data_IF_390411514835
#
_entry.id   IF_390411514835
#
_cell.length_a   1.000
_cell.length_b   1.000
_cell.length_c   1.000
_cell.angle_alpha   90.00
_cell.angle_beta   90.00
_cell.angle_gamma   90.00
#
_symmetry.space_group_name_H-M   'P 1'
#
loop_
_entity.id
_entity.type
_entity.pdbx_description
1 polymer ?
#
# COMPACT_ATOMS: atom_id res chain seq x y z
N UNK A 1 -19.78 -7.67 -13.30
CA UNK A 1 -19.54 -6.21 -12.53
C UNK A 1 -18.89 -6.65 -11.02
N UNK A 2 -19.64 -7.70 -10.25
CA UNK A 2 -19.32 -7.67 -8.65
C UNK A 2 -17.92 -8.46 -9.11
N UNK A 3 -17.74 -9.69 -9.31
CA UNK A 3 -16.64 -10.44 -9.55
C UNK A 3 -15.31 -9.80 -10.27
N UNK A 4 -15.57 -8.91 -11.02
CA UNK A 4 -14.48 -7.65 -11.73
C UNK A 4 -14.02 -6.50 -10.50
N UNK A 5 -14.94 -6.50 -9.63
CA UNK A 5 -14.34 -5.69 -9.01
C UNK A 5 -13.99 -6.29 -7.76
N UNK A 6 -14.04 -7.74 -7.18
CA UNK A 6 -13.50 -8.15 -6.41
C UNK A 6 -12.21 -8.92 -7.02
N UNK A 7 -11.77 -8.80 -7.55
CA UNK A 7 -10.31 -8.52 -8.42
C UNK A 7 -9.98 -7.63 -8.46
N UNK A 8 -10.36 -7.03 -8.76
CA UNK A 8 -9.53 -5.14 -8.53
C UNK A 8 -9.09 -5.43 -7.32
N UNK A 9 -9.76 -5.61 -6.01
CA UNK A 9 -9.86 -5.50 -4.69
C UNK A 9 -8.54 -6.58 -3.90
N UNK A 10 -8.67 -7.78 -4.87
CA UNK A 10 -7.95 -8.90 -4.05
C UNK A 10 -6.35 -8.22 -4.63
N UNK A 11 -6.03 -7.77 -6.13
CA UNK A 11 -4.63 -7.24 -6.85
C UNK A 11 -4.31 -6.30 -5.76
N UNK A 12 -4.92 -5.23 -5.39
CA UNK A 12 -4.60 -4.04 -4.22
C UNK A 12 -3.92 -4.75 -3.16
N UNK A 13 -4.99 -5.88 -2.68
CA UNK A 13 -4.58 -6.44 -1.06
C UNK A 13 -3.38 -7.69 -1.35
N UNK A 14 -3.07 -7.86 -2.77
CA UNK A 14 -1.63 -8.37 -2.67
C UNK A 14 -0.26 -7.51 -2.62
N UNK A 15 -0.71 -5.89 -3.14
CA UNK A 15 0.46 -4.95 -2.78
C UNK A 15 0.49 -4.85 -1.53
N UNK A 16 -0.97 -4.72 -0.91
CA UNK A 16 -0.64 -4.10 0.76
C UNK A 16 0.03 -5.59 1.82
N UNK A 17 0.18 -6.33 0.92
CA UNK A 17 0.74 -8.34 1.51
C UNK A 17 2.26 -8.19 1.26
N UNK A 18 2.99 -7.15 0.79
CA UNK A 18 4.72 -7.08 0.20
C UNK A 18 5.00 -6.60 1.65
N UNK A 19 4.55 -6.59 2.54
CA UNK A 19 4.88 -6.20 4.29
C UNK A 19 3.74 -5.94 5.05
N UNK A 20 4.19 -5.95 6.54
CA UNK A 20 3.50 -5.87 8.25
C UNK A 20 2.40 -4.99 7.13
N UNK A 21 0.56 -5.60 7.42
CA UNK A 21 -0.08 -4.81 6.61
C UNK A 21 -0.24 -3.19 7.31
N UNK A 22 0.74 -3.56 8.74
CA UNK A 22 0.31 -1.91 9.72
C UNK A 22 1.30 -0.68 8.86
N UNK A 23 2.46 -1.13 8.40
CA UNK A 23 3.51 -0.53 7.87
C UNK A 23 3.45 0.17 6.84
N UNK A 24 2.85 -1.12 6.04
CA UNK A 24 2.53 -0.98 4.41
C UNK A 24 1.19 0.15 4.43
N UNK A 25 0.30 0.48 5.07
CA UNK A 25 -0.99 1.27 5.60
C UNK A 25 -0.33 2.38 6.02
N UNK A 26 0.69 3.05 6.05
CA UNK A 26 0.77 4.22 6.45
C UNK A 26 1.96 4.50 5.28
N UNK A 27 2.47 3.57 4.98
CA UNK A 27 3.08 4.17 3.21
C UNK A 27 2.21 4.13 2.25
N UNK A 28 1.00 3.69 1.99
CA UNK A 28 0.07 3.66 1.01
C UNK A 28 -0.98 5.30 1.63
N UNK A 29 -1.29 5.58 2.62
CA UNK A 29 -1.71 6.53 3.35
C UNK A 29 -1.28 7.63 3.22
N UNK A 30 0.83 7.68 2.91
CA UNK A 30 1.79 8.75 2.59
C UNK A 30 1.62 9.14 0.78
N UNK A 31 1.20 7.81 0.17
CA UNK A 31 1.40 7.67 -1.44
C UNK A 31 0.40 8.39 -1.64
N UNK A 32 -1.00 8.82 -0.88
CA UNK A 32 -2.21 9.50 -1.24
C UNK A 32 -1.97 10.64 -0.81
N UNK A 33 -0.99 11.28 -0.63
CA UNK A 33 -0.65 12.91 0.03
C UNK A 33 -1.21 12.96 1.27
N UNK A 34 -1.22 12.06 2.25
CA UNK A 34 -1.88 11.56 3.60
C UNK A 34 -1.02 11.99 4.40
N UNK A 35 -0.79 12.85 6.00
CA UNK A 35 0.04 12.81 6.91
C UNK A 35 -0.52 11.47 7.85
N UNK A 36 -0.26 10.45 8.09
CA UNK A 36 -0.58 9.34 9.37
C UNK A 36 0.54 9.30 9.81
N UNK A 37 1.72 10.19 10.36
CA UNK A 37 3.23 10.13 11.35
C UNK A 37 3.54 8.85 11.02
N UNK A 38 4.32 8.02 11.50
CA UNK A 38 5.53 7.10 11.73
C UNK A 38 4.70 6.02 12.80
N UNK A 39 4.64 4.65 12.13
CA UNK A 39 4.24 3.21 12.60
C UNK A 39 4.64 3.24 14.26
N UNK A 40 3.99 3.36 15.49
CA UNK A 40 4.71 2.94 16.74
C UNK A 40 5.66 1.65 16.37
N UNK A 41 6.83 1.81 17.43
CA UNK A 41 7.72 0.54 17.93
C UNK A 41 6.59 -0.77 18.13
N UNK A 42 7.27 -1.62 18.15
CA UNK A 42 8.35 -2.45 17.21
C UNK A 42 8.45 -2.20 16.16
N UNK A 43 7.24 -1.40 14.79
CA UNK A 43 7.26 -1.06 13.77
C UNK A 43 8.09 -0.13 12.79
N UNK A 44 8.34 0.05 12.26
CA UNK A 44 8.64 1.41 11.33
C UNK A 44 8.49 1.30 9.72
N UNK A 45 8.79 2.58 9.09
CA UNK A 45 8.20 2.80 7.84
C UNK A 45 8.90 1.35 7.01
N UNK A 46 8.25 1.57 5.73
CA UNK A 46 8.76 0.45 4.85
C UNK A 46 10.20 0.89 4.17
N UNK A 47 10.90 -0.19 3.80
CA UNK A 47 12.27 0.46 2.69
C UNK A 47 12.11 1.25 1.49
N UNK A 48 12.37 2.03 0.96
CA UNK A 48 12.54 2.74 0.04
C UNK A 48 11.87 1.67 -1.35
N UNK A 49 12.78 0.86 -1.37
CA UNK A 49 12.38 0.10 -2.40
C UNK A 49 11.13 -0.64 -2.92
N UNK A 50 10.66 -1.09 -1.50
CA UNK A 50 9.62 -1.75 -1.47
C UNK A 50 8.18 -0.43 -1.68
N UNK A 51 8.38 0.92 -0.64
CA UNK A 51 7.71 1.78 -0.77
C UNK A 51 7.51 2.31 -2.43
N UNK A 52 8.84 2.06 -3.51
CA UNK A 52 8.51 2.56 -5.07
C UNK A 52 7.90 2.07 -5.93
N UNK A 53 8.20 0.51 -5.55
CA UNK A 53 7.95 -0.76 -6.08
C UNK A 53 6.00 -0.84 -5.24
N UNK A 54 5.51 -0.59 -4.25
CA UNK A 54 4.05 -0.64 -4.08
C UNK A 54 3.27 0.46 -4.92
N UNK A 55 4.07 1.73 -4.60
CA UNK A 55 3.59 2.87 -5.32
C UNK A 55 3.12 2.76 -6.98
N UNK A 56 4.38 2.36 -7.48
CA UNK A 56 4.33 1.66 -9.11
C UNK A 56 3.04 1.21 -9.43
N UNK A 57 3.21 -0.11 -8.60
CA UNK A 57 1.66 -1.08 -9.00
C UNK A 57 0.65 -0.57 -8.83
N UNK A 58 0.55 0.48 -7.65
CA UNK A 58 -0.79 1.60 -7.03
C UNK A 58 -1.12 1.97 -8.10
N UNK A 59 -0.58 2.77 -8.89
CA UNK A 59 -0.50 3.50 -9.76
C UNK A 59 -0.84 2.72 -11.41
N UNK A 60 -0.26 2.06 -11.32
CA UNK A 60 -0.73 1.21 -12.86
C UNK A 60 -2.09 0.55 -12.20
N UNK A 61 -2.52 0.46 -11.52
CA UNK A 61 -4.32 0.25 -11.16
C UNK A 61 -4.63 1.03 -11.40
N UNK A 62 -4.09 2.31 -11.70
CA UNK A 62 -5.10 3.63 -10.91
C UNK A 62 -5.80 4.09 -9.55
N UNK A 63 -4.84 3.07 -8.58
CA UNK A 63 -5.36 3.20 -7.54
C UNK A 63 -4.56 5.03 -6.77
N UNK A 64 -3.29 5.27 -7.15
CA UNK A 64 -3.01 6.14 -6.81
C UNK A 64 -2.67 7.31 -7.91
#
# INVERSE_FOLDING_TARGET
KTGEHQLKVVKARSILKYGPTLTMTYAVLKMRGMDPGHPRAPYQDIPASLYERAEGELRNMGLL
#
